data_IF_691333538410
#
_entry.id   IF_691333538410
#
_cell.length_a   1.000
_cell.length_b   1.000
_cell.length_c   1.000
_cell.angle_alpha   90.00
_cell.angle_beta   90.00
_cell.angle_gamma   90.00
#
_symmetry.space_group_name_H-M   'P 1'
#
loop_
_entity.id
_entity.type
_entity.pdbx_description
1 polymer ?
#
# COMPACT_ATOMS: atom_id res chain seq x y z
N UNK A 1 23.23 17.81 25.43
CA UNK A 1 22.96 16.72 23.84
C UNK A 1 23.51 17.91 23.24
N UNK A 2 23.56 18.20 21.95
CA UNK A 2 23.51 18.90 20.64
C UNK A 2 22.53 18.67 19.84
N UNK A 3 21.93 20.45 20.27
CA UNK A 3 20.34 19.96 19.00
C UNK A 3 20.97 19.57 17.73
N UNK A 4 19.82 18.77 17.37
CA UNK A 4 19.59 18.18 15.76
C UNK A 4 18.65 19.08 14.89
N UNK A 5 18.58 19.29 13.97
CA UNK A 5 17.22 20.24 12.86
C UNK A 5 17.43 18.83 11.93
N UNK A 6 16.48 18.44 11.67
CA UNK A 6 15.62 17.66 10.49
C UNK A 6 15.67 18.70 9.43
N UNK A 7 16.14 18.98 8.03
CA UNK A 7 15.70 19.67 7.36
C UNK A 7 15.31 18.53 6.46
N UNK A 8 14.29 18.79 5.47
CA UNK A 8 13.10 17.98 4.40
C UNK A 8 13.77 18.30 3.47
N UNK A 9 14.25 17.15 2.30
CA UNK A 9 14.31 17.42 0.90
C UNK A 9 13.59 17.01 0.27
N UNK A 10 12.27 17.23 -0.45
CA UNK A 10 11.29 17.19 -1.09
C UNK A 10 11.65 16.84 -2.64
N UNK A 11 11.06 15.53 -2.90
CA UNK A 11 10.95 15.40 -4.42
C UNK A 11 9.74 14.57 -5.00
N UNK A 12 9.64 14.39 -6.37
CA UNK A 12 8.08 13.76 -6.59
C UNK A 12 9.35 12.98 -7.84
N UNK A 13 9.11 11.96 -7.79
CA UNK A 13 9.02 10.24 -8.15
C UNK A 13 7.92 10.28 -9.19
N UNK A 14 6.72 10.38 -9.95
CA UNK A 14 5.76 10.86 -10.31
C UNK A 14 5.10 9.45 -10.64
N UNK A 15 5.38 8.44 -9.83
CA UNK A 15 4.98 7.21 -9.85
C UNK A 15 5.40 6.68 -10.62
N UNK A 16 6.85 6.85 -11.31
CA UNK A 16 7.44 6.27 -12.27
C UNK A 16 8.63 6.46 -11.79
N UNK A 17 9.30 4.50 -12.30
CA UNK A 17 10.33 3.45 -11.66
C UNK A 17 11.85 4.16 -11.93
N UNK A 18 12.09 5.18 -13.99
CA UNK A 18 12.27 5.42 -13.72
C UNK A 18 13.26 7.19 -13.98
N UNK A 19 11.54 7.37 -13.34
CA UNK A 19 11.79 9.17 -12.54
C UNK A 19 12.40 8.65 -11.38
N UNK A 20 12.27 7.80 -10.70
CA UNK A 20 12.43 7.37 -9.30
C UNK A 20 13.90 7.42 -9.45
N UNK A 21 14.47 6.54 -9.99
CA UNK A 21 15.91 6.63 -10.03
C UNK A 21 16.71 7.98 -10.19
N UNK A 22 16.30 8.48 -10.84
CA UNK A 22 16.66 9.94 -11.08
C UNK A 22 16.10 10.67 -9.80
N UNK A 23 14.77 10.62 -9.39
CA UNK A 23 15.34 11.52 -8.10
C UNK A 23 16.35 11.07 -6.88
N UNK A 24 16.02 9.83 -6.79
CA UNK A 24 16.71 8.92 -5.76
C UNK A 24 17.99 9.17 -5.82
N UNK A 25 19.24 9.46 -6.95
CA UNK A 25 20.57 9.71 -6.95
C UNK A 25 20.36 11.27 -6.71
N UNK A 26 19.35 12.08 -7.19
CA UNK A 26 19.09 13.56 -6.52
C UNK A 26 19.62 13.62 -4.93
N UNK A 27 18.54 13.11 -4.57
CA UNK A 27 18.39 12.97 -2.95
C UNK A 27 20.09 12.77 -2.85
N UNK A 28 20.75 11.15 -3.31
CA UNK A 28 21.79 10.92 -2.91
C UNK A 28 23.26 12.30 -3.14
N UNK A 29 23.08 12.62 -4.18
CA UNK A 29 24.02 13.74 -4.62
C UNK A 29 23.37 15.18 -3.64
N UNK A 30 22.43 15.44 -2.99
CA UNK A 30 22.20 16.25 -1.61
C UNK A 30 22.62 15.93 -0.49
N UNK A 31 22.84 14.88 -0.39
CA UNK A 31 23.83 14.35 1.01
C UNK A 31 22.63 14.29 2.35
N UNK A 32 21.40 13.73 1.36
CA UNK A 32 20.40 13.01 3.10
C UNK A 32 20.65 12.05 4.02
N UNK A 33 20.50 11.95 4.30
CA UNK A 33 20.89 10.99 5.73
C UNK A 33 20.23 10.03 5.99
N UNK A 34 19.00 10.40 5.28
CA UNK A 34 17.99 8.65 5.09
C UNK A 34 16.73 9.52 4.32
N UNK A 35 15.89 8.52 4.11
CA UNK A 35 14.50 8.41 2.50
C UNK A 35 13.27 8.19 3.11
N UNK A 36 12.41 9.00 3.69
CA UNK A 36 10.75 8.69 3.91
C UNK A 36 9.88 8.49 2.73
N UNK A 37 9.61 7.44 1.78
CA UNK A 37 9.32 7.09 0.93
C UNK A 37 9.78 5.50 0.07
N UNK A 38 9.63 5.32 -0.95
CA UNK A 38 8.75 5.70 -2.05
C UNK A 38 6.97 5.05 -1.66
N UNK A 39 6.32 5.72 -2.26
CA UNK A 39 4.30 4.46 -2.22
C UNK A 39 4.62 3.61 -2.97
N UNK A 40 5.27 3.69 -4.68
CA UNK A 40 4.93 2.51 -6.10
C UNK A 40 6.39 1.76 -5.48
N UNK A 41 5.94 0.56 -5.73
CA UNK A 41 6.76 -0.76 -4.96
C UNK A 41 7.86 -1.15 -6.29
N UNK A 42 7.48 -0.89 -7.39
CA UNK A 42 8.18 -0.76 -8.28
C UNK A 42 9.18 0.65 -8.19
N UNK A 43 8.99 1.58 -8.18
CA UNK A 43 9.59 2.64 -7.45
C UNK A 43 10.69 2.86 -6.23
N UNK A 44 10.33 2.28 -5.25
CA UNK A 44 10.84 1.88 -4.09
C UNK A 44 12.25 0.32 -4.53
N UNK A 45 11.82 -0.48 -5.09
CA UNK A 45 12.83 -1.42 -5.35
C UNK A 45 13.69 -1.03 -6.88
N UNK A 46 12.95 0.04 -7.57
CA UNK A 46 14.60 0.30 -8.50
C UNK A 46 15.38 1.50 -8.14
N UNK A 47 14.84 2.23 -6.66
CA UNK A 47 15.35 3.49 -6.04
C UNK A 47 16.57 2.56 -5.10
N UNK A 48 16.07 1.33 -4.13
CA UNK A 48 16.39 0.74 -2.88
C UNK A 48 18.07 0.83 -2.93
N UNK A 49 18.45 -0.02 -4.09
CA UNK A 49 20.16 -0.21 -5.15
C UNK A 49 20.93 1.00 -4.82
N UNK A 50 20.34 2.05 -5.21
CA UNK A 50 21.11 3.59 -5.38
C UNK A 50 21.25 4.07 -4.00
N UNK A 51 20.13 3.75 -2.61
CA UNK A 51 20.14 4.31 -1.65
C UNK A 51 21.18 3.44 -0.88
N UNK A 52 20.95 1.96 -1.21
CA UNK A 52 21.88 1.22 -0.76
C UNK A 52 23.55 1.22 -0.65
N UNK A 53 23.62 2.03 -1.66
CA UNK A 53 24.79 1.82 -2.17
C UNK A 53 25.66 3.25 -1.47
N UNK A 54 24.77 3.72 -0.33
CA UNK A 54 25.16 4.60 -0.08
C UNK A 54 25.07 4.80 2.01
N UNK A 55 24.77 3.35 1.95
CA UNK A 55 24.10 3.12 3.29
C UNK A 55 22.90 4.00 3.90
N UNK A 56 21.81 4.44 2.91
CA UNK A 56 21.18 5.18 3.40
C UNK A 56 19.95 4.68 3.25
N UNK A 57 19.10 4.72 4.64
CA UNK A 57 17.87 3.95 5.17
C UNK A 57 16.86 4.79 4.30
N UNK A 58 15.96 3.54 3.36
CA UNK A 58 14.92 3.77 2.46
C UNK A 58 13.73 3.29 3.73
N UNK A 59 12.90 4.14 3.68
CA UNK A 59 11.71 3.90 5.12
C UNK A 59 10.64 3.81 4.00
N UNK A 60 9.96 3.09 3.81
CA UNK A 60 8.59 3.07 2.55
C UNK A 60 7.44 2.61 3.02
N UNK A 61 6.57 3.18 2.60
CA UNK A 61 5.03 2.38 2.29
C UNK A 61 4.49 1.47 1.39
N UNK A 62 5.20 1.60 0.09
CA UNK A 62 5.30 0.22 -0.39
C UNK A 62 5.48 -1.51 0.00
N UNK A 63 4.38 -1.60 -1.23
CA UNK A 63 3.50 -3.32 -0.12
C UNK A 63 4.23 -4.38 -0.67
N UNK A 64 4.85 -4.17 -2.02
CA UNK A 64 5.29 -5.53 -2.62
C UNK A 64 6.26 -5.96 -1.39
N UNK A 65 6.14 -7.42 -1.44
CA UNK A 65 7.25 -8.45 -0.36
C UNK A 65 8.85 -8.80 -1.12
N UNK A 66 8.62 -8.01 -2.72
CA UNK A 66 10.29 -8.08 -2.90
C UNK A 66 11.51 -7.20 -2.37
N UNK A 67 10.80 -6.04 -1.91
CA UNK A 67 11.17 -4.35 -1.84
C UNK A 67 12.03 -4.77 -0.56
N UNK A 68 11.91 -5.51 0.26
CA UNK A 68 12.90 -5.95 1.60
C UNK A 68 13.68 -7.27 1.61
N UNK A 69 12.98 -8.21 0.09
CA UNK A 69 13.68 -9.51 -0.31
C UNK A 69 15.28 -8.81 -1.11
N UNK A 70 15.43 -7.76 -1.62
CA UNK A 70 16.64 -7.49 -2.16
C UNK A 70 18.09 -7.71 -1.66
N UNK A 71 17.98 -7.94 -0.61
CA UNK A 71 19.45 -7.90 0.24
C UNK A 71 19.68 -7.24 0.69
N UNK A 72 19.39 -5.98 0.87
CA UNK A 72 19.74 -4.81 1.54
C UNK A 72 19.54 -4.67 3.09
N UNK A 73 19.85 -4.33 3.82
CA UNK A 73 19.95 -3.81 5.35
C UNK A 73 19.58 -2.12 5.38
N UNK A 74 19.19 -1.58 4.20
CA UNK A 74 19.10 -0.20 4.22
C UNK A 74 17.39 0.13 3.83
N UNK A 75 16.58 -1.34 3.78
CA UNK A 75 15.27 -1.27 3.37
C UNK A 75 14.35 -1.14 4.43
N UNK A 76 13.19 -0.62 4.66
CA UNK A 76 12.39 -0.52 5.83
C UNK A 76 10.97 -0.42 5.29
N UNK A 77 10.38 -1.39 5.81
CA UNK A 77 8.68 -1.27 5.36
C UNK A 77 7.50 -0.39 6.60
N UNK A 78 7.10 0.68 6.79
CA UNK A 78 6.73 1.01 7.39
C UNK A 78 5.05 0.11 7.70
N UNK A 79 4.47 -0.73 6.96
CA UNK A 79 3.34 -1.10 7.08
C UNK A 79 2.96 -2.74 7.02
N UNK A 80 2.35 -3.53 6.85
CA UNK A 80 2.49 -4.96 6.31
C UNK A 80 2.14 -5.54 4.54
N UNK A 81 3.32 -5.92 4.27
CA UNK A 81 3.90 -6.21 2.79
C UNK A 81 2.27 -7.04 2.30
N UNK A 82 2.48 -7.56 0.81
CA UNK A 82 1.66 -7.76 0.07
C UNK A 82 1.51 -9.04 0.16
N UNK A 83 1.87 -9.83 0.76
CA UNK A 83 1.85 -11.36 1.36
C UNK A 83 0.58 -11.20 2.37
N UNK A 84 1.07 -10.68 3.55
CA UNK A 84 -0.44 -10.66 4.45
C UNK A 84 -1.85 -9.89 3.58
N UNK A 85 -1.49 -8.95 2.96
CA UNK A 85 -2.42 -8.49 2.23
C UNK A 85 -3.00 -9.14 1.27
N UNK A 86 -2.54 -9.95 0.31
CA UNK A 86 -2.87 -10.94 -0.72
C UNK A 86 -3.69 -12.00 -0.02
N UNK A 87 -3.04 -12.51 1.43
CA UNK A 87 -4.11 -13.63 1.88
C UNK A 87 -5.28 -13.15 2.65
N UNK A 88 -5.21 -11.39 2.97
CA UNK A 88 -6.70 -10.97 3.65
C UNK A 88 -7.30 -11.03 2.34
N UNK A 89 -6.80 -10.32 1.61
CA UNK A 89 -8.39 -10.49 0.13
C UNK A 89 -8.40 -11.29 -0.26
N UNK A 90 -7.62 -12.90 -0.47
CA UNK A 90 -8.30 -14.16 -1.11
C UNK A 90 -9.17 -14.46 0.25
N UNK A 91 -8.35 -14.51 1.65
CA UNK A 91 -9.14 -15.47 2.55
C UNK A 91 -10.89 -14.49 2.59
N UNK A 92 -11.32 -13.27 2.61
CA UNK A 92 -12.32 -12.19 2.34
C UNK A 92 -12.97 -12.50 1.55
N UNK A 93 -12.72 -12.77 0.16
CA UNK A 93 -13.33 -13.11 -0.57
C UNK A 93 -13.69 -14.37 -1.09
N UNK A 94 -13.06 -15.50 -0.22
CA UNK A 94 -13.47 -17.14 -0.42
C UNK A 94 -14.45 -16.99 0.75
N UNK A 95 -14.42 -16.43 1.80
CA UNK A 95 -15.20 -16.87 3.25
C UNK A 95 -16.48 -15.64 3.03
N UNK A 96 -16.44 -14.33 2.63
CA UNK A 96 -17.31 -13.40 3.15
C UNK A 96 -18.23 -13.02 1.64
N UNK A 97 -17.56 -13.35 0.95
CA UNK A 97 -18.44 -13.14 -0.55
C UNK A 97 -18.82 -14.22 -1.10
N UNK A 98 -18.58 -15.60 -0.54
CA UNK A 98 -19.63 -16.85 -0.88
C UNK A 98 -19.90 -16.91 -1.95
N UNK A 99 -19.27 -16.84 -2.80
CA UNK A 99 -18.69 -17.08 -4.56
C UNK A 99 -18.10 -18.02 -4.70
N UNK A 100 -18.58 -18.99 -5.97
CA UNK A 100 -18.08 -19.84 -6.88
C UNK A 100 -17.12 -19.89 -7.85
N UNK A 101 -17.27 -18.64 -8.42
CA UNK A 101 -16.32 -18.16 -9.65
C UNK A 101 -16.00 -17.05 -9.21
N UNK A 102 -14.33 -16.71 -9.54
CA UNK A 102 -13.62 -15.59 -9.28
C UNK A 102 -12.63 -15.37 -10.44
N UNK A 103 -13.17 -14.06 -10.60
CA UNK A 103 -11.71 -13.02 -11.50
C UNK A 103 -10.66 -12.47 -11.19
N UNK A 104 -9.49 -12.62 -11.21
CA UNK A 104 -8.23 -12.07 -11.13
C UNK A 104 -7.67 -11.13 -11.75
N UNK A 105 -7.37 -9.98 -11.47
CA UNK A 105 -7.08 -8.92 -12.72
C UNK A 105 -5.68 -7.84 -12.34
N UNK A 106 -4.82 -7.74 -12.91
CA UNK A 106 -3.86 -6.34 -12.41
C UNK A 106 -3.60 -5.86 -13.95
N UNK A 107 -2.67 -4.38 -12.84
CA UNK A 107 -2.63 -3.76 -13.90
C UNK A 107 -0.69 -3.75 -14.87
N UNK A 108 -0.52 -4.92 -14.11
CA UNK A 108 0.98 -5.43 -14.78
C UNK A 108 2.14 -4.99 -14.10
N UNK A 109 1.81 -3.63 -13.11
CA UNK A 109 3.16 -3.36 -12.19
C UNK A 109 3.73 -4.44 -11.45
N UNK A 110 4.70 -4.19 -10.38
CA UNK A 110 5.41 -5.09 -9.76
C UNK A 110 3.98 -5.55 -8.45
N UNK A 111 3.57 -3.93 -8.07
CA UNK A 111 2.16 -4.30 -6.94
C UNK A 111 1.24 -4.61 -7.41
N UNK A 112 1.08 -4.35 -8.40
CA UNK A 112 -0.79 -5.11 -9.19
C UNK A 112 -0.46 -6.79 -9.01
N UNK A 113 0.72 -6.76 -9.94
CA UNK A 113 0.84 -8.15 -10.06
C UNK A 113 1.75 -9.20 -9.14
N UNK A 114 2.40 -8.64 -8.14
CA UNK A 114 2.51 -9.75 -7.02
C UNK A 114 1.22 -9.49 -5.62
N UNK A 115 0.47 -9.02 -5.84
CA UNK A 115 -0.95 -8.31 -4.93
C UNK A 115 -1.45 -9.65 -5.83
N UNK A 116 -2.19 -9.61 -6.87
CA UNK A 116 -2.97 -10.94 -7.57
C UNK A 116 -2.69 -11.73 -7.53
N UNK A 117 -1.09 -12.04 -8.11
CA UNK A 117 -0.69 -14.02 -7.58
C UNK A 117 -0.99 -14.49 -6.29
N UNK A 118 -0.19 -13.36 -5.36
CA UNK A 118 -0.69 -13.85 -3.97
C UNK A 118 -2.30 -14.19 -3.83
N UNK A 119 -2.62 -13.53 -4.01
CA UNK A 119 -4.50 -13.72 -3.70
C UNK A 119 -5.07 -14.94 -4.67
N UNK A 120 -4.78 -15.03 -6.20
CA UNK A 120 -5.01 -16.01 -6.79
C UNK A 120 -4.80 -17.20 -6.04
N UNK A 121 -3.39 -17.43 -5.55
CA UNK A 121 -2.87 -18.20 -4.96
C UNK A 121 -3.54 -18.82 -3.48
N UNK A 122 -3.84 -17.98 -2.94
CA UNK A 122 -4.87 -17.55 -1.60
C UNK A 122 -6.05 -18.77 -2.14
N UNK A 123 -7.05 -17.96 -3.22
CA UNK A 123 -8.11 -18.44 -4.08
C UNK A 123 -7.88 -20.05 -3.77
N UNK A 124 -6.70 -20.54 -4.43
CA UNK A 124 -6.42 -21.63 -4.72
C UNK A 124 -6.64 -22.87 -3.75
N UNK A 125 -5.94 -22.33 -2.43
CA UNK A 125 -5.70 -22.90 -1.34
C UNK A 125 -7.04 -22.95 -0.50
N UNK A 126 -8.22 -22.09 -0.68
CA UNK A 126 -9.44 -21.77 -0.46
C UNK A 126 -10.20 -22.82 -1.49
N UNK A 127 -9.49 -23.58 -2.56
CA UNK A 127 -10.07 -24.28 -3.86
C UNK A 127 -11.51 -23.74 -4.19
N UNK A 128 -10.84 -22.23 -4.34
CA UNK A 128 -11.68 -21.65 -5.28
C UNK A 128 -11.59 -21.43 -6.53
N UNK A 129 -12.67 -21.03 -7.20
CA UNK A 129 -12.24 -21.42 -9.00
C UNK A 129 -12.44 -19.80 -9.53
N UNK A 130 -10.96 -19.28 -10.17
CA UNK A 130 -10.79 -18.65 -10.83
C UNK A 130 -10.97 -18.63 -12.46
N UNK A 131 -12.10 -17.97 -13.02
CA UNK A 131 -12.75 -18.39 -14.17
C UNK A 131 -12.32 -17.30 -15.21
N UNK A 132 -11.59 -16.17 -14.82
CA UNK A 132 -10.83 -15.02 -15.63
C UNK A 132 -9.42 -14.86 -14.46
N UNK A 133 -8.18 -14.78 -15.14
CA UNK A 133 -7.06 -14.05 -14.86
C UNK A 133 -6.02 -13.23 -16.19
N UNK A 134 -6.38 -11.48 -16.08
CA UNK A 134 -5.85 -11.09 -17.21
C UNK A 134 -4.93 -9.84 -16.04
N UNK A 135 -4.01 -9.63 -17.16
CA UNK A 135 -3.26 -8.28 -16.84
C UNK A 135 -3.40 -7.21 -17.55
N UNK A 136 -3.06 -5.95 -17.45
CA UNK A 136 -3.43 -4.91 -18.12
C UNK A 136 -2.44 -4.23 -18.33
N UNK A 137 -2.02 -3.63 -18.98
CA UNK A 137 -0.37 -2.22 -18.96
C UNK A 137 -1.58 -0.88 -18.09
N UNK A 138 -0.96 -0.62 -16.92
CA UNK A 138 -1.14 0.26 -16.14
C UNK A 138 -1.68 1.64 -16.26
N UNK A 139 -1.45 1.73 -17.77
CA UNK A 139 -2.81 3.01 -18.49
C UNK A 139 -3.91 2.40 -18.84
N UNK A 140 -4.20 1.40 -19.66
CA UNK A 140 -4.89 0.73 -20.40
C UNK A 140 -6.86 1.26 -19.15
N UNK A 141 -7.39 2.20 -20.06
CA UNK A 141 -8.96 2.26 -19.68
C UNK A 141 -9.95 1.94 -20.17
N UNK A 142 -9.27 0.86 -21.53
CA UNK A 142 -11.06 0.43 -22.54
C UNK A 142 -11.42 -1.15 -22.23
N UNK A 143 -12.51 -1.57 -20.91
CA UNK A 143 -12.70 -2.49 -20.38
C UNK A 143 -14.02 -3.34 -21.28
N UNK A 144 -14.18 -2.57 -22.30
CA UNK A 144 -15.93 -3.07 -22.43
C UNK A 144 -16.11 -4.56 -23.04
N UNK A 145 -15.15 -5.22 -23.73
CA UNK A 145 -14.33 -6.44 -23.85
C UNK A 145 -14.04 -6.99 -22.44
N UNK A 146 -13.60 -7.13 -21.55
CA UNK A 146 -13.28 -7.62 -20.40
C UNK A 146 -14.83 -7.53 -19.71
N UNK A 147 -15.20 -6.40 -19.43
CA UNK A 147 -16.57 -6.28 -18.82
C UNK A 147 -17.76 -7.37 -19.32
N UNK A 148 -17.81 -7.72 -21.08
CA UNK A 148 -18.41 -8.57 -21.33
C UNK A 148 -18.38 -9.90 -21.58
N UNK A 149 -16.70 -10.61 -20.95
CA UNK A 149 -16.29 -11.95 -21.06
C UNK A 149 -16.68 -12.21 -19.18
N UNK A 150 -16.01 -11.17 -18.66
CA UNK A 150 -16.83 -11.22 -17.30
C UNK A 150 -18.25 -11.49 -16.82
N UNK A 151 -19.05 -11.45 -17.72
CA UNK A 151 -20.59 -11.26 -17.87
C UNK A 151 -20.24 -13.16 -17.96
N UNK A 152 -19.75 -13.18 -19.40
CA UNK A 152 -19.78 -14.79 -20.01
C UNK A 152 -19.14 -15.78 -19.13
N UNK A 153 -18.16 -16.02 -18.46
CA UNK A 153 -17.79 -16.24 -17.14
C UNK A 153 -18.37 -16.27 -15.76
N UNK A 154 -19.55 -15.57 -15.70
CA UNK A 154 -20.21 -15.34 -15.16
C UNK A 154 -19.03 -15.28 -13.84
N UNK A 155 -18.29 -14.53 -13.40
CA UNK A 155 -17.47 -13.96 -12.36
C UNK A 155 -18.19 -13.58 -11.26
N UNK A 156 -18.50 -13.85 -10.02
CA UNK A 156 -19.33 -13.79 -8.82
C UNK A 156 -18.51 -12.30 -7.95
N UNK A 157 -17.07 -12.94 -7.93
CA UNK A 157 -16.10 -11.71 -7.50
C UNK A 157 -15.29 -11.34 -8.12
N UNK A 158 -14.96 -10.16 -8.50
CA UNK A 158 -13.99 -9.75 -9.26
C UNK A 158 -12.80 -8.98 -8.10
N UNK A 159 -11.71 -9.60 -8.04
CA UNK A 159 -10.17 -9.31 -7.31
C UNK A 159 -9.41 -8.54 -8.37
N UNK A 160 -9.15 -7.03 -7.64
CA UNK A 160 -8.55 -6.29 -8.68
C UNK A 160 -7.61 -5.58 -7.85
N UNK A 161 -6.02 -5.52 -8.79
CA UNK A 161 -5.07 -4.77 -8.22
C UNK A 161 -5.19 -3.63 -9.28
N UNK A 162 -5.59 -3.55 -9.99
CA UNK A 162 -5.75 -2.36 -11.21
C UNK A 162 -5.87 -1.04 -9.80
N UNK A 163 -5.27 0.43 -10.69
CA UNK A 163 -5.48 1.52 -9.98
C UNK A 163 -7.13 2.18 -10.09
N UNK A 164 -7.21 3.29 -9.31
CA UNK A 164 -8.63 3.38 -8.95
C UNK A 164 -9.31 4.08 -10.47
N UNK A 165 -8.30 4.73 -11.02
CA UNK A 165 -9.25 5.46 -12.23
C UNK A 165 -9.49 3.95 -13.52
N UNK A 166 -8.66 2.94 -13.41
CA UNK A 166 -8.85 1.91 -14.17
C UNK A 166 -10.00 0.74 -13.44
N UNK A 167 -9.91 0.64 -12.11
CA UNK A 167 -11.14 -0.03 -11.69
C UNK A 167 -12.36 1.14 -12.04
N UNK A 168 -12.79 2.03 -11.85
CA UNK A 168 -13.95 2.41 -12.16
C UNK A 168 -14.35 2.78 -13.57
N UNK A 169 -13.52 2.75 -14.70
CA UNK A 169 -14.02 2.39 -16.34
C UNK A 169 -14.11 1.12 -16.26
N UNK A 170 -13.81 0.09 -15.56
CA UNK A 170 -14.25 -1.76 -15.73
C UNK A 170 -15.42 -1.54 -14.62
N UNK A 171 -15.96 -0.67 -13.92
CA UNK A 171 -17.12 -1.12 -12.94
C UNK A 171 -18.01 -0.08 -14.14
N UNK A 172 -18.32 1.09 -15.12
CA UNK A 172 -18.67 1.54 -16.02
C UNK A 172 -18.76 0.77 -17.07
N UNK A 173 -17.98 -0.06 -17.68
CA UNK A 173 -17.98 -1.38 -18.70
C UNK A 173 -19.23 -2.50 -17.57
N UNK A 174 -19.11 -2.75 -16.74
CA UNK A 174 -19.89 -3.85 -15.97
C UNK A 174 -21.39 -3.16 -15.92
N UNK A 175 -21.61 -2.21 -15.82
CA UNK A 175 -23.20 -1.19 -15.62
C UNK A 175 -23.47 -1.73 -16.98
N UNK A 176 -22.48 -1.10 -18.52
CA UNK A 176 -22.83 -0.98 -19.91
C UNK A 176 -23.38 -2.12 -19.94
N UNK A 177 -22.74 -3.03 -19.93
CA UNK A 177 -23.17 -4.43 -19.84
C UNK A 177 -24.54 -5.22 -19.13
N UNK A 178 -24.78 -4.53 -17.78
CA UNK A 178 -25.83 -5.12 -17.60
C UNK A 178 -25.67 -5.95 -16.54
N UNK A 179 -23.65 -5.92 -16.40
CA UNK A 179 -23.32 -7.31 -15.19
C UNK A 179 -23.08 -6.56 -13.77
N UNK A 180 -23.90 -6.09 -12.90
CA UNK A 180 -23.97 -5.41 -11.71
C UNK A 180 -23.84 -6.46 -10.54
N UNK A 181 -24.80 -7.35 -10.69
CA UNK A 181 -25.15 -8.54 -9.38
C UNK A 181 -23.62 -9.38 -9.21
N UNK A 182 -22.17 -8.06 -9.15
CA UNK A 182 -21.02 -8.85 -8.91
C UNK A 182 -20.31 -8.02 -7.38
N UNK A 183 -19.56 -8.03 -6.73
CA UNK A 183 -18.69 -7.86 -4.96
C UNK A 183 -17.54 -7.43 -6.48
N UNK A 184 -17.36 -6.55 -6.16
CA UNK A 184 -15.68 -5.69 -6.70
C UNK A 184 -14.72 -5.55 -5.54
N UNK A 185 -13.85 -6.36 -5.33
CA UNK A 185 -12.69 -6.16 -3.74
C UNK A 185 -11.42 -6.08 -4.77
N UNK A 186 -10.61 -5.05 -4.39
CA UNK A 186 -9.11 -4.76 -5.00
C UNK A 186 -8.24 -4.64 -3.45
N UNK A 187 -7.10 -3.87 -4.04
CA UNK A 187 -6.07 -3.50 -3.31
C UNK A 187 -6.37 -1.82 -2.82
N UNK A 188 -4.97 -1.87 -2.22
CA UNK A 188 -4.83 -0.26 -1.51
C UNK A 188 -5.18 0.62 -2.81
N UNK A 189 -4.80 0.57 -3.63
CA UNK A 189 -4.97 1.26 -5.07
C UNK A 189 -6.23 2.00 -5.11
N UNK A 190 -7.85 1.30 -4.31
CA UNK A 190 -8.79 1.79 -4.92
C UNK A 190 -9.60 2.31 -3.74
N UNK A 191 -8.50 1.96 -2.08
CA UNK A 191 -9.63 2.80 -1.27
C UNK A 191 -8.84 4.48 -1.28
N UNK A 192 -9.41 4.84 -2.27
CA UNK A 192 -9.34 6.44 -2.54
C UNK A 192 -10.86 6.98 -2.74
N UNK A 193 -10.34 8.43 -2.83
CA UNK A 193 -11.82 9.45 -2.48
C UNK A 193 -12.78 9.02 -4.08
N UNK A 194 -11.88 9.05 -5.04
CA UNK A 194 -12.26 9.02 -6.52
C UNK A 194 -13.79 7.73 -6.64
N UNK A 195 -13.08 6.49 -5.81
CA UNK A 195 -13.94 5.25 -5.92
C UNK A 195 -15.35 5.42 -5.34
N UNK A 196 -15.11 6.41 -4.59
CA UNK A 196 -16.86 6.56 -3.68
C UNK A 196 -17.69 6.59 -4.68
N UNK A 197 -17.26 7.51 -6.09
CA UNK A 197 -18.65 7.26 -7.41
C UNK A 197 -18.59 5.67 -7.64
N UNK A 198 -18.27 4.80 -7.22
CA UNK A 198 -18.46 3.46 -7.39
C UNK A 198 -19.84 3.20 -6.35
N UNK A 199 -20.37 3.44 -5.76
CA UNK A 199 -20.98 3.49 -4.74
C UNK A 199 -22.40 2.85 -5.62
N UNK A 200 -22.86 1.64 -5.43
CA UNK A 200 -23.63 1.21 -5.84
C UNK A 200 -24.26 1.21 -7.07
N UNK A 201 -22.65 1.53 -7.83
CA UNK A 201 -22.59 0.33 -9.33
C UNK A 201 -22.80 -1.25 -9.36
N UNK A 202 -22.37 -1.31 -8.49
CA UNK A 202 -22.25 -3.10 -8.51
C UNK A 202 -22.93 -3.51 -7.15
N UNK A 203 -22.83 -4.94 -6.79
CA UNK A 203 -23.44 -5.46 -5.14
C UNK A 203 -22.86 -4.41 -4.30
N UNK A 204 -21.57 -4.96 -4.36
CA UNK A 204 -20.49 -4.42 -2.93
C UNK A 204 -19.20 -3.59 -3.93
N UNK A 205 -18.69 -2.82 -3.02
CA UNK A 205 -17.15 -2.40 -3.36
C UNK A 205 -16.22 -2.96 -1.84
N UNK A 206 -15.35 -3.34 -2.19
CA UNK A 206 -14.28 -3.88 -0.80
C UNK A 206 -12.95 -3.07 -1.28
N UNK A 207 -12.28 -2.80 -0.46
CA UNK A 207 -10.85 -2.48 -0.57
C UNK A 207 -9.86 -3.47 1.03
N UNK A 208 -8.96 -3.64 0.40
CA UNK A 208 -8.34 -3.98 1.35
C UNK A 208 -6.76 -2.78 1.54
N UNK A 209 -6.05 -2.83 2.74
CA UNK A 209 -4.90 -2.06 2.79
C UNK A 209 -4.05 -2.18 4.00
N UNK A 210 -3.29 -2.59 3.87
CA UNK A 210 -1.75 -2.05 4.91
C UNK A 210 -1.92 -0.94 5.48
N UNK A 211 -2.39 0.45 4.72
CA UNK A 211 -2.70 1.50 5.11
C UNK A 211 -3.64 1.43 5.86
N UNK A 212 -4.02 1.48 7.33
CA UNK A 212 -5.37 1.57 8.05
C UNK A 212 -5.60 2.89 8.38
N UNK A 213 -6.61 2.91 8.35
CA UNK A 213 -7.04 4.29 8.78
C UNK A 213 -6.24 5.26 9.82
N UNK A 214 -6.50 6.57 10.16
CA UNK A 214 -5.91 7.45 11.15
C UNK A 214 -6.83 7.27 12.25
N UNK A 215 -8.16 7.04 11.97
CA UNK A 215 -9.34 6.70 13.33
C UNK A 215 -9.13 5.75 13.95
N UNK A 216 -8.35 4.69 13.50
CA UNK A 216 -8.30 3.20 13.56
C UNK A 216 -7.38 2.67 14.75
N UNK A 217 -6.41 3.99 15.20
CA UNK A 217 -5.50 4.73 16.16
C UNK A 217 -6.39 5.51 17.31
N UNK A 218 -5.61 4.81 18.52
CA UNK A 218 -6.07 5.71 19.78
C UNK A 218 -5.68 7.22 19.50
N UNK A 219 -4.23 7.25 19.03
CA UNK A 219 -3.88 8.75 19.14
C UNK A 219 -4.56 9.18 17.29
N UNK A 220 -5.09 8.66 16.83
CA UNK A 220 -5.87 9.07 15.59
C UNK A 220 -6.46 10.52 15.47
N UNK A 221 -7.24 10.23 16.38
CA UNK A 221 -8.54 11.48 16.37
C UNK A 221 -7.61 12.99 16.89
N UNK A 222 -7.16 12.86 17.79
CA UNK A 222 -6.46 14.00 18.17
C UNK A 222 -5.37 14.61 16.72
N UNK A 223 -4.57 13.77 16.46
CA UNK A 223 -3.74 13.87 15.70
C UNK A 223 -4.15 14.58 14.57
N UNK A 224 -5.70 13.71 13.78
CA UNK A 224 -6.49 14.61 12.79
C UNK A 224 -6.90 15.73 13.44
N UNK A 225 -7.16 16.26 14.04
CA UNK A 225 -7.29 17.34 14.71
C UNK A 225 -6.46 18.55 14.24
N UNK A 226 -5.32 18.09 14.99
CA UNK A 226 -4.09 18.74 15.41
C UNK A 226 -3.41 19.43 13.82
N UNK A 227 -3.27 18.09 12.63
CA UNK A 227 -3.17 18.23 11.58
C UNK A 227 -4.28 19.61 10.73
N UNK A 228 -5.37 19.43 10.34
CA UNK A 228 -6.27 19.47 9.44
C UNK A 228 -6.31 21.30 10.46
N UNK A 229 -6.57 21.58 11.54
CA UNK A 229 -6.06 22.88 12.06
C UNK A 229 -4.85 23.75 11.72
N UNK A 230 -4.00 23.13 11.27
CA UNK A 230 -2.70 23.60 10.93
C UNK A 230 -2.35 23.36 9.30
N UNK A 231 -3.35 22.57 8.77
CA UNK A 231 -2.79 22.47 7.16
C UNK A 231 -4.54 22.77 5.95
N UNK A 232 -5.21 22.78 6.99
CA UNK A 232 -7.04 23.04 6.73
C UNK A 232 -7.27 22.10 5.73
N UNK A 233 -6.65 20.92 5.62
CA UNK A 233 -6.94 19.83 5.20
C UNK A 233 -6.49 18.52 5.87
N UNK A 234 -7.22 17.40 5.56
CA UNK A 234 -6.59 16.51 6.37
C UNK A 234 -5.29 15.78 5.54
N UNK A 235 -4.62 15.04 6.25
CA UNK A 235 -3.40 14.14 6.16
C UNK A 235 -3.60 13.59 4.56
N UNK A 236 -2.99 13.24 3.93
CA UNK A 236 -3.20 12.35 1.98
C UNK A 236 -2.81 10.66 2.77
N UNK A 237 -2.70 10.21 2.15
CA UNK A 237 -2.73 8.38 2.00
C UNK A 237 -1.16 8.36 2.43
N UNK A 238 -1.38 7.51 3.93
CA UNK A 238 0.28 7.32 4.53
C UNK A 238 0.88 8.28 5.37
N UNK A 239 0.03 9.90 5.07
CA UNK A 239 0.84 10.84 5.90
C UNK A 239 0.85 10.75 7.32
N UNK A 240 0.14 9.93 7.77
CA UNK A 240 0.52 9.62 9.58
C UNK A 240 1.31 8.48 9.84
N UNK A 241 1.77 7.59 8.86
CA UNK A 241 2.63 6.62 8.80
C UNK A 241 3.92 7.34 8.32
N UNK A 242 4.06 8.23 7.70
CA UNK A 242 5.64 8.89 7.57
C UNK A 242 5.55 9.72 8.83
N UNK A 243 4.30 10.68 9.29
CA UNK A 243 4.57 11.55 10.78
C UNK A 243 5.80 10.27 11.45
N UNK A 244 4.82 9.41 11.86
CA UNK A 244 5.16 8.19 12.64
C UNK A 244 6.65 7.71 12.50
N UNK A 245 7.17 7.76 10.73
CA UNK A 245 8.34 7.70 10.27
C UNK A 245 8.95 9.03 10.77
N UNK A 246 8.73 9.70 10.86
CA UNK A 246 9.93 11.14 11.04
C UNK A 246 10.32 11.09 12.94
N UNK A 247 9.19 10.60 13.41
CA UNK A 247 9.68 10.36 15.04
C UNK A 247 10.67 9.20 15.14
N UNK A 248 10.69 8.21 14.11
CA UNK A 248 11.04 6.94 14.65
C UNK A 248 12.86 7.33 14.17
N UNK A 249 12.99 7.68 13.07
CA UNK A 249 14.09 8.18 12.57
C UNK A 249 15.02 9.48 13.58
N UNK A 250 14.26 10.06 13.63
CA UNK A 250 14.58 11.03 14.83
C UNK A 250 15.14 10.46 16.16
N UNK A 251 14.78 9.40 16.88
CA UNK A 251 14.82 8.31 17.65
C UNK A 251 15.97 7.61 17.35
N UNK A 252 16.36 6.95 15.98
CA UNK A 252 17.19 6.43 15.87
C UNK A 252 18.86 7.25 15.18
N UNK A 253 18.74 8.48 14.90
CA UNK A 253 19.54 9.46 14.79
C UNK A 253 20.50 9.70 16.43
N UNK A 254 19.10 9.87 17.55
CA UNK A 254 19.74 10.11 18.74
C UNK A 254 20.24 8.95 19.26
N UNK A 255 19.75 7.70 19.20
CA UNK A 255 20.10 6.53 19.41
C UNK A 255 21.58 6.14 18.96
N UNK A 256 21.90 6.49 17.45
CA UNK A 256 23.30 6.90 16.95
C UNK A 256 24.20 7.33 17.30
N UNK A 257 23.81 8.54 17.75
CA UNK A 257 24.71 10.21 18.32
C UNK A 257 25.48 10.27 17.12
N UNK A 258 24.66 10.46 15.81
CA UNK A 258 25.67 9.82 14.24
C UNK A 258 24.57 10.74 13.31
N UNK A 259 25.35 11.52 12.44
CA UNK A 259 24.72 11.83 11.36
C UNK A 259 25.07 11.06 9.98
N UNK A 260 25.95 9.85 10.19
CA UNK A 260 26.56 9.11 9.04
C UNK A 260 25.20 7.94 8.76
N UNK A 261 24.67 7.99 7.93
CA UNK A 261 23.54 7.17 7.20
C UNK A 261 23.86 6.05 7.66
N UNK A 262 25.23 5.31 7.87
CA UNK A 262 25.05 3.83 8.28
C UNK A 262 24.87 3.45 9.76
N UNK A 263 25.51 4.52 10.44
CA UNK A 263 25.17 4.31 11.68
C UNK A 263 23.74 4.61 12.36
N UNK A 264 23.00 5.33 11.41
CA UNK A 264 21.70 5.47 11.33
C UNK A 264 20.01 4.14 11.04
N UNK A 265 21.35 3.21 9.69
CA UNK A 265 20.26 2.55 8.87
C UNK A 265 20.79 0.71 10.58
N UNK A 266 22.11 1.46 11.07
CA UNK A 266 22.03 -0.14 12.02
C UNK A 266 21.09 0.49 13.21
N UNK A 267 21.13 2.07 13.70
CA UNK A 267 20.38 2.26 14.52
C UNK A 267 18.70 1.55 14.78
N UNK A 268 18.48 1.89 13.47
CA UNK A 268 16.80 1.62 12.64
C UNK A 268 16.34 0.03 13.27
N UNK A 269 17.89 -0.81 12.86
CA UNK A 269 17.13 -2.20 13.17
C UNK A 269 17.33 -2.25 14.50
N UNK A 270 17.70 -1.92 15.27
CA UNK A 270 18.33 -1.74 16.62
C UNK A 270 17.30 -1.17 17.61
N UNK A 271 16.23 -0.53 16.81
CA UNK A 271 15.15 0.27 17.73
C UNK A 271 14.19 -0.24 17.57
N UNK A 272 13.48 -0.18 18.90
CA UNK A 272 11.44 -0.58 19.01
C UNK A 272 11.67 1.07 19.32
N UNK A 273 10.84 1.70 17.99
CA UNK A 273 10.44 2.52 17.65
C UNK A 273 9.19 2.86 18.35
N UNK A 274 8.46 4.29 18.50
CA UNK A 274 7.05 4.28 18.75
C UNK A 274 7.13 5.84 18.16
N UNK A 275 5.68 5.45 17.23
CA UNK A 275 5.42 6.23 16.20
C UNK A 275 4.10 7.12 17.06
N UNK A 276 4.04 8.38 17.38
CA UNK A 276 2.84 9.30 18.06
C UNK A 276 1.75 8.96 17.89
N UNK A 277 1.16 8.18 16.08
CA UNK A 277 -0.15 8.03 15.76
C UNK A 277 -0.47 6.76 15.98
N UNK A 278 0.72 5.54 15.35
CA UNK A 278 0.45 4.40 14.77
C UNK A 278 0.73 3.47 15.80
N UNK A 279 1.60 3.92 17.00
CA UNK A 279 2.26 2.92 18.23
C UNK A 279 3.77 2.24 17.63
N UNK A 280 3.54 1.48 18.38
CA UNK A 280 5.03 0.65 17.61
C UNK A 280 5.43 0.55 16.44
N UNK A 281 6.53 0.53 15.87
CA UNK A 281 7.06 0.38 15.00
C UNK A 281 8.78 0.01 15.10
N UNK A 282 8.57 -1.86 14.43
CA UNK A 282 9.89 -1.87 15.21
C UNK A 282 10.04 -2.87 13.69
N UNK A 283 10.99 -3.21 13.21
CA UNK A 283 11.66 -4.05 11.77
C UNK A 283 12.34 -5.39 12.21
N UNK A 284 12.12 -6.53 11.95
CA UNK A 284 12.99 -7.40 11.41
C UNK A 284 14.40 -7.12 11.05
N UNK A 285 15.20 -8.64 10.72
CA UNK A 285 16.53 -8.65 9.95
C UNK A 285 16.22 -7.52 8.86
N UNK A 286 15.21 -7.95 7.82
CA UNK A 286 15.55 -7.97 6.54
C UNK A 286 14.49 -6.32 6.66
N UNK A 287 14.29 -5.54 7.73
CA UNK A 287 13.50 -4.55 7.52
C UNK A 287 11.71 -4.49 6.93
N UNK A 288 11.40 -5.82 7.85
CA UNK A 288 9.77 -6.08 7.62
C UNK A 288 9.49 -5.35 8.96
N UNK A 289 7.92 -4.43 8.52
CA UNK A 289 7.70 -3.99 10.05
C UNK A 289 6.79 -5.12 11.16
N UNK A 290 7.09 -5.58 11.99
CA UNK A 290 6.71 -6.51 12.63
C UNK A 290 5.38 -6.68 13.21
N UNK A 291 4.76 -5.12 12.76
CA UNK A 291 3.05 -4.76 13.56
C UNK A 291 2.39 -4.50 12.53
N UNK A 292 2.65 -4.91 11.43
CA UNK A 292 1.86 -4.71 10.00
C UNK A 292 0.31 -5.24 10.64
N UNK A 293 -0.59 -4.92 10.39
CA UNK A 293 -1.91 -4.93 9.95
C UNK A 293 -2.46 -4.96 8.71
N UNK A 294 -3.01 -5.32 8.62
CA UNK A 294 -4.23 -4.96 6.95
C UNK A 294 -5.63 -5.06 7.13
N UNK A 295 -6.27 -3.96 6.80
CA UNK A 295 -7.81 -3.54 7.28
C UNK A 295 -8.75 -3.81 5.97
N UNK A 296 -9.86 -4.64 6.03
CA UNK A 296 -10.70 -4.73 4.63
C UNK A 296 -11.80 -3.39 4.99
N UNK A 297 -12.15 -3.19 3.91
CA UNK A 297 -13.15 -1.91 3.55
C UNK A 297 -14.35 -2.14 3.10
N UNK A 298 -15.31 -1.50 3.64
CA UNK A 298 -16.53 -1.88 2.23
C UNK A 298 -16.91 -0.86 1.94
N UNK A 299 -17.43 -0.31 0.63
CA UNK A 299 -17.83 1.08 0.26
C UNK A 299 -19.31 1.53 0.32
N UNK A 300 -19.92 2.00 1.60
CA UNK A 300 -21.33 2.23 2.15
C UNK A 300 -21.77 3.22 2.33
N UNK A 301 -22.71 4.13 1.52
CA UNK A 301 -22.76 5.06 1.97
C UNK A 301 -22.30 6.37 2.12
N UNK A 302 -21.43 6.26 1.04
CA UNK A 302 -20.48 6.94 0.16
C UNK A 302 -19.45 7.39 1.03
N UNK A 303 -19.11 6.29 1.97
CA UNK A 303 -17.48 6.51 2.90
C UNK A 303 -17.31 4.87 2.39
N UNK A 304 -15.66 4.36 3.01
CA UNK A 304 -15.03 3.59 3.22
C UNK A 304 -15.10 3.50 4.62
N UNK A 305 -15.59 2.31 5.08
CA UNK A 305 -15.77 1.31 6.26
C UNK A 305 -14.57 -0.01 7.00
N UNK A 306 -14.31 0.57 7.59
CA UNK A 306 -13.72 -1.01 8.25
C UNK A 306 -14.68 -1.90 8.29
N UNK A 307 -14.36 -3.06 7.94
CA UNK A 307 -15.19 -4.48 8.04
C UNK A 307 -14.48 -5.18 8.89
N UNK A 308 -13.09 -5.67 8.52
CA UNK A 308 -12.01 -6.70 9.32
C UNK A 308 -10.72 -5.61 9.44
N UNK A 309 -9.86 -6.21 10.37
CA UNK A 309 -8.25 -6.46 10.42
C UNK A 309 -7.58 -7.39 10.85
N UNK A 310 -6.55 -7.32 10.26
CA UNK A 310 -6.01 -8.91 10.56
C UNK A 310 -5.26 -9.40 11.32
N UNK A 311 -5.02 -8.37 11.79
CA UNK A 311 -4.39 -8.57 13.56
C UNK A 311 -5.83 -8.24 14.55
N UNK A 312 -6.76 -8.83 14.27
CA UNK A 312 -8.22 -9.10 15.37
C UNK A 312 -8.82 -10.17 14.79
N UNK A 313 -8.82 -10.91 13.74
CA UNK A 313 -9.13 -12.03 13.37
C UNK A 313 -9.12 -13.55 14.09
#
# INVERSE_FOLDING_TARGET
>A
GKRVTLEVVAVDDKSDAATGKIVAQQLVDAGVVAVIGHLNSGVSIEAAPIYAAKNIAEIAISTNARFTQLGFDTTFRMVANDTLQARALGSFAATQLAADHYAVLDDGTPYGKGLSDGAAAQLKAENKKVVVRQSFDDKTVAFDALAAELKTAQAEVIISTLSDFQALALLQGLKKVGYTNVSFLGGDTIKTTDMLKAAGVVQGVYATSPVLDVKEFASGSPFLAKYTAQYKKPPAYGGHYSYDSTHVLAAAIQKAKSGDPKDITAALHSINGYGPVTGTMSWDKVGEQRYGAVGVYELRRGNWELRMRSDRW
#
